data_IF_076411735116
#
_entry.id   IF_076411735116
#
_cell.length_a   1.000
_cell.length_b   1.000
_cell.length_c   1.000
_cell.angle_alpha   90.00
_cell.angle_beta   90.00
_cell.angle_gamma   90.00
#
_symmetry.space_group_name_H-M   'P 1'
#
loop_
_entity.id
_entity.type
_entity.pdbx_description
1 polymer ?
#
# COMPACT_ATOMS: atom_id res chain seq x y z
N UNK A 1 -21.44 57.75 -11.27
CA UNK A 1 -21.26 56.35 -11.12
C UNK A 1 -21.58 55.95 -9.65
N UNK A 2 -22.19 55.25 -9.27
CA UNK A 2 -22.74 55.04 -7.60
C UNK A 2 -22.26 53.49 -7.69
N UNK A 3 -21.41 53.52 -5.95
CA UNK A 3 -21.09 52.49 -5.83
C UNK A 3 -22.26 51.38 -5.58
N UNK A 4 -23.56 51.38 -5.24
CA UNK A 4 -24.58 50.94 -4.77
C UNK A 4 -25.30 50.33 -6.24
N UNK A 5 -25.06 50.56 -7.15
CA UNK A 5 -25.54 50.15 -8.64
C UNK A 5 -24.79 48.64 -9.09
N UNK A 6 -24.03 48.07 -7.94
CA UNK A 6 -23.23 47.30 -8.55
C UNK A 6 -24.59 45.44 -8.20
N UNK A 7 -24.43 45.08 -8.88
CA UNK A 7 -25.60 43.81 -9.25
C UNK A 7 -25.24 43.02 -8.02
N UNK A 8 -25.98 42.17 -7.04
CA UNK A 8 -25.59 41.31 -5.84
C UNK A 8 -24.82 40.46 -6.74
N UNK A 9 -23.49 40.22 -5.89
CA UNK A 9 -23.21 38.95 -5.83
C UNK A 9 -23.39 37.74 -5.20
N UNK A 10 -23.52 36.74 -5.76
CA UNK A 10 -23.58 35.46 -5.47
C UNK A 10 -22.71 34.47 -5.28
N UNK A 11 -22.24 34.66 -3.90
CA UNK A 11 -22.09 32.89 -3.51
C UNK A 11 -22.32 31.60 -3.97
N UNK A 12 -21.71 30.77 -4.85
CA UNK A 12 -22.86 29.77 -5.28
C UNK A 12 -21.66 29.17 -3.88
N UNK A 13 -22.24 28.17 -3.51
CA UNK A 13 -21.86 27.32 -2.39
C UNK A 13 -21.28 26.30 -3.12
N UNK A 14 -19.90 25.66 -2.98
CA UNK A 14 -19.28 24.54 -3.48
C UNK A 14 -19.95 23.35 -3.82
N UNK A 15 -20.36 22.91 -4.96
CA UNK A 15 -20.90 21.70 -5.03
C UNK A 15 -20.38 20.73 -4.05
N UNK A 16 -21.26 19.41 -2.93
CA UNK A 16 -20.69 18.74 -1.94
C UNK A 16 -19.78 17.44 -3.30
N UNK A 17 -18.67 17.54 -2.15
CA UNK A 17 -17.48 16.32 -2.70
C UNK A 17 -18.30 15.50 -2.21
N UNK A 18 -18.07 14.61 -3.92
CA UNK A 18 -19.06 12.85 -3.15
C UNK A 18 -17.69 12.19 -1.96
N UNK A 19 -18.28 11.56 -0.71
CA UNK A 19 -17.99 11.09 -0.42
C UNK A 19 -16.94 9.63 -1.01
N UNK A 20 -15.97 9.72 -1.14
CA UNK A 20 -14.81 8.62 -1.77
C UNK A 20 -15.40 6.90 -0.93
N UNK A 21 -15.21 6.37 -2.00
CA UNK A 21 -15.38 4.71 -1.68
C UNK A 21 -14.53 3.93 -0.78
N UNK A 22 -14.98 3.45 0.23
CA UNK A 22 -14.08 2.37 1.07
C UNK A 22 -12.60 2.15 0.16
N UNK A 23 -12.92 1.88 -1.22
CA UNK A 23 -11.57 1.14 -1.69
C UNK A 23 -10.94 2.41 -2.17
N UNK A 24 -11.37 3.62 -2.66
CA UNK A 24 -10.62 5.33 -2.82
C UNK A 24 -9.52 5.28 -1.40
N UNK A 25 -10.59 5.40 -0.18
CA UNK A 25 -10.00 5.76 0.96
C UNK A 25 -9.05 4.65 1.72
N UNK A 26 -8.83 3.29 1.02
CA UNK A 26 -7.68 2.73 1.40
C UNK A 26 -6.40 3.30 0.32
N UNK A 27 -7.05 3.34 -0.88
CA UNK A 27 -5.75 3.46 -1.89
C UNK A 27 -4.88 4.70 -1.27
N UNK A 28 -5.77 5.83 -0.66
CA UNK A 28 -5.33 7.48 -0.24
C UNK A 28 -4.24 7.02 1.12
N UNK A 29 -4.93 6.39 1.87
CA UNK A 29 -4.07 5.92 3.40
C UNK A 29 -2.45 4.97 2.62
N UNK A 30 -2.94 4.25 1.71
CA UNK A 30 -1.59 3.77 0.93
C UNK A 30 -0.81 4.26 0.60
N UNK A 31 -1.60 5.67 -0.07
CA UNK A 31 -0.33 6.67 -0.80
C UNK A 31 0.27 7.42 0.31
N UNK A 32 -1.01 8.13 0.92
CA UNK A 32 -0.03 8.82 2.22
C UNK A 32 1.43 7.99 3.42
N UNK A 33 0.64 7.07 3.78
CA UNK A 33 2.12 5.99 4.63
C UNK A 33 3.21 5.52 3.30
N UNK A 34 3.44 5.95 2.15
CA UNK A 34 3.79 5.57 1.32
C UNK A 34 5.27 7.10 1.15
N UNK A 35 4.56 8.27 1.10
CA UNK A 35 4.80 9.62 0.76
C UNK A 35 5.27 10.10 2.05
N UNK A 36 4.99 9.35 3.47
CA UNK A 36 5.39 9.91 4.54
C UNK A 36 7.04 8.56 4.87
N UNK A 37 7.39 7.87 3.99
CA UNK A 37 8.52 6.93 4.17
C UNK A 37 8.04 5.70 4.18
N UNK A 38 6.94 4.98 4.60
CA UNK A 38 6.19 4.23 5.26
C UNK A 38 5.69 3.10 4.10
N UNK A 39 5.77 1.58 4.38
CA UNK A 39 5.52 0.57 3.55
C UNK A 39 3.85 0.77 3.67
N UNK A 40 2.99 0.71 2.42
CA UNK A 40 1.74 1.17 2.30
C UNK A 40 0.93 -0.27 3.31
N UNK A 41 1.50 -1.23 4.04
CA UNK A 41 0.94 -2.23 4.70
C UNK A 41 0.68 -1.15 6.26
N UNK A 42 2.02 0.01 6.53
CA UNK A 42 1.28 0.25 7.39
C UNK A 42 -0.34 1.17 7.61
N UNK A 43 -0.67 1.62 6.73
CA UNK A 43 -2.28 2.05 6.75
C UNK A 43 -2.98 1.05 7.23
N UNK A 44 -2.48 -0.16 6.88
CA UNK A 44 -3.51 -1.53 7.28
C UNK A 44 -3.06 -2.41 8.71
N UNK A 45 -1.99 -1.78 9.20
CA UNK A 45 -1.52 -2.63 11.04
C UNK A 45 -1.17 -2.12 11.92
N UNK A 46 -0.84 -0.61 11.09
CA UNK A 46 -0.64 -0.11 12.13
C UNK A 46 1.06 -0.06 12.42
N UNK A 47 1.22 -0.90 12.26
CA UNK A 47 2.92 -1.10 12.10
C UNK A 47 4.19 -0.52 11.60
N UNK A 48 4.84 0.35 12.40
CA UNK A 48 6.05 1.15 11.87
C UNK A 48 6.76 0.14 10.68
N UNK A 49 6.69 0.20 9.28
CA UNK A 49 7.27 -0.16 8.31
C UNK A 49 7.64 0.60 7.71
N UNK A 50 9.43 1.14 7.71
CA UNK A 50 9.98 1.89 6.60
C UNK A 50 10.46 1.64 5.08
N UNK A 51 10.00 2.28 4.64
CA UNK A 51 10.57 2.00 2.58
C UNK A 51 11.94 1.95 2.90
N UNK A 52 12.25 0.56 2.13
CA UNK A 52 13.61 0.26 1.58
C UNK A 52 14.25 1.56 1.12
N UNK A 53 15.90 2.32 1.29
CA UNK A 53 16.28 3.05 0.58
C UNK A 53 16.12 3.43 -0.84
N UNK A 54 16.41 2.15 -1.32
CA UNK A 54 16.16 1.67 -2.90
C UNK A 54 14.96 1.20 -3.25
N UNK A 55 13.67 1.77 -2.47
CA UNK A 55 12.25 1.35 -3.02
C UNK A 55 12.13 2.18 -4.10
N UNK A 56 11.46 1.29 -5.18
CA UNK A 56 10.61 2.50 -6.25
C UNK A 56 9.64 3.16 -5.74
N UNK A 57 9.15 4.50 -6.54
CA UNK A 57 8.21 5.09 -6.03
C UNK A 57 7.23 4.34 -6.31
N UNK A 58 6.34 4.74 -4.89
CA UNK A 58 4.62 3.79 -5.36
C UNK A 58 3.78 4.35 -5.87
N UNK A 59 3.65 5.83 -6.94
CA UNK A 59 2.73 6.33 -7.71
C UNK A 59 3.16 5.65 -9.03
N UNK A 60 4.74 5.03 -9.48
CA UNK A 60 4.71 4.64 -10.35
C UNK A 60 5.70 3.24 -10.51
N UNK A 61 4.53 2.41 -10.58
CA UNK A 61 4.70 1.31 -10.24
C UNK A 61 6.26 0.40 -11.55
N UNK A 62 6.45 0.81 -12.91
CA UNK A 62 7.01 0.84 -14.07
C UNK A 62 8.73 1.56 -13.58
N UNK A 63 8.48 2.27 -12.38
CA UNK A 63 9.52 3.28 -11.91
C UNK A 63 10.81 2.11 -11.55
N UNK A 64 12.25 2.27 -11.77
CA UNK A 64 13.27 1.36 -11.12
C UNK A 64 13.25 1.17 -9.68
N UNK A 65 13.64 0.67 -9.00
CA UNK A 65 13.70 0.19 -7.58
C UNK A 65 12.93 -0.83 -6.92
N UNK A 66 13.66 -1.20 -5.53
CA UNK A 66 13.28 -2.47 -5.34
C UNK A 66 11.64 -2.54 -4.84
N UNK A 67 10.95 -3.42 -5.08
CA UNK A 67 9.21 -3.86 -4.85
C UNK A 67 9.58 -5.04 -4.42
N UNK A 68 8.00 -5.06 -4.18
CA UNK A 68 7.92 -6.45 -2.99
C UNK A 68 7.57 -7.54 -4.07
N UNK A 69 7.15 -7.40 -5.42
CA UNK A 69 7.21 -8.13 -5.88
C UNK A 69 8.94 -9.42 -6.32
N UNK A 70 10.10 -8.63 -6.18
CA UNK A 70 11.08 -9.46 -6.21
C UNK A 70 11.65 -10.12 -4.47
N UNK A 71 10.09 -9.61 -3.58
CA UNK A 71 10.85 -9.86 -2.15
C UNK A 71 10.52 -11.02 -1.81
N UNK A 72 11.16 -12.76 -1.35
CA UNK A 72 10.93 -13.91 -0.88
C UNK A 72 9.91 -13.77 0.13
N UNK A 73 10.16 -12.82 0.82
CA UNK A 73 8.23 -12.77 2.01
C UNK A 73 7.25 -12.53 1.07
N UNK A 74 7.31 -12.27 -0.26
CA UNK A 74 6.31 -11.90 -0.73
C UNK A 74 5.62 -13.60 -0.84
N UNK A 75 4.54 -13.97 -0.47
CA UNK A 75 4.09 -15.35 -1.20
C UNK A 75 2.41 -15.29 -1.23
N UNK A 76 2.26 -16.40 -2.17
CA UNK A 76 0.64 -16.70 -2.05
C UNK A 76 0.24 -17.23 -0.88
N UNK A 77 -0.80 -17.26 -0.38
CA UNK A 77 -1.16 -17.94 1.01
C UNK A 77 -2.41 -18.29 0.56
N UNK A 78 -3.04 -19.66 0.29
CA UNK A 78 -4.53 -20.15 0.35
C UNK A 78 -5.61 -20.01 1.26
N UNK A 79 -6.58 -19.32 0.65
CA UNK A 79 -8.04 -19.37 1.96
C UNK A 79 -9.08 -19.58 1.57
N UNK A 80 -9.97 -20.34 1.72
CA UNK A 80 -11.15 -21.28 0.97
C UNK A 80 -10.26 -21.85 -0.45
N UNK A 81 -11.48 -20.90 -1.50
CA UNK A 81 -11.42 -21.25 -3.02
C UNK A 81 -10.36 -19.86 -3.66
N UNK A 82 -9.42 -19.04 -2.50
CA UNK A 82 -8.95 -18.32 -3.22
C UNK A 82 -7.57 -18.19 -2.86
N UNK A 83 -6.33 -17.11 -3.68
CA UNK A 83 -5.24 -17.13 -3.30
C UNK A 83 -4.46 -15.29 -2.57
N UNK A 84 -3.63 -15.31 -1.69
CA UNK A 84 -3.81 -13.78 -1.35
C UNK A 84 -2.52 -13.57 -1.68
N UNK A 85 -1.80 -12.65 -2.01
CA UNK A 85 0.01 -12.26 -1.66
C UNK A 85 -0.29 -11.81 -0.36
N UNK A 86 0.68 -12.04 0.43
CA UNK A 86 0.92 -11.92 2.03
C UNK A 86 2.49 -11.66 1.89
N UNK A 87 3.15 -10.52 3.23
CA UNK A 87 3.86 -10.69 3.26
C UNK A 87 4.41 -12.36 4.92
N UNK A 88 5.70 -12.90 4.92
CA UNK A 88 5.68 -13.68 5.70
C UNK A 88 6.70 -13.77 6.34
N UNK A 89 7.29 -12.41 6.37
CA UNK A 89 8.42 -11.73 7.18
C UNK A 89 7.62 -12.06 8.94
N UNK A 90 9.07 -12.44 9.57
CA UNK A 90 10.28 -12.50 9.54
C UNK A 90 10.93 -13.57 8.70
N UNK A 91 10.16 -14.93 9.78
CA UNK A 91 10.40 -16.44 8.36
C UNK A 91 9.53 -17.06 7.50
N UNK A 92 9.32 -16.72 6.30
CA UNK A 92 8.70 -18.00 5.67
C UNK A 92 8.32 -19.72 6.03
N UNK A 93 9.80 -19.97 6.60
CA UNK A 93 10.05 -21.34 6.82
C UNK A 93 9.19 -21.79 7.86
N UNK A 94 9.27 -20.71 8.95
CA UNK A 94 8.28 -21.28 10.47
C UNK A 94 7.10 -20.70 10.85
N UNK A 95 6.37 -21.67 10.53
CA UNK A 95 4.67 -21.20 11.24
C UNK A 95 5.02 -20.68 12.48
N UNK A 96 4.80 -19.12 12.72
CA UNK A 96 4.90 -18.65 14.25
C UNK A 96 3.49 -19.49 14.91
N UNK A 97 4.09 -19.59 15.87
CA UNK A 97 2.73 -20.25 17.20
C UNK A 97 1.76 -19.10 17.02
N UNK A 98 1.79 -18.05 16.77
CA UNK A 98 0.56 -17.03 16.75
C UNK A 98 0.38 -16.62 15.47
N UNK A 99 0.42 -17.14 14.31
CA UNK A 99 0.23 -16.93 13.12
C UNK A 99 1.59 -15.62 12.62
N UNK A 100 1.41 -15.61 11.33
CA UNK A 100 2.73 -13.98 10.94
C UNK A 100 2.26 -13.21 10.78
N UNK A 101 2.69 -12.12 11.81
CA UNK A 101 2.56 -11.04 12.21
C UNK A 101 1.95 -9.90 11.24
N UNK A 102 1.96 -10.44 9.64
CA UNK A 102 1.59 -9.39 8.97
C UNK A 102 0.76 -10.00 7.71
N UNK A 103 0.54 -11.12 8.20
CA UNK A 103 -0.55 -12.15 7.22
C UNK A 103 -2.18 -11.38 8.19
N UNK A 104 -3.30 -10.89 7.34
CA UNK A 104 -4.68 -10.62 8.24
C UNK A 104 -5.36 -11.45 6.64
N UNK A 105 -6.61 -11.28 7.42
CA UNK A 105 -7.76 -11.78 5.80
C UNK A 105 -8.24 -10.93 4.91
N UNK A 106 -7.81 -9.86 4.99
CA UNK A 106 -8.33 -8.80 4.63
C UNK A 106 -7.47 -7.99 3.18
N UNK A 107 -7.95 -7.47 2.42
CA UNK A 107 -7.73 -6.80 0.94
C UNK A 107 -6.62 -5.78 1.16
N UNK A 108 -7.12 -5.34 2.41
CA UNK A 108 -6.49 -4.28 3.00
C UNK A 108 -4.45 -4.87 2.65
N UNK A 109 -4.36 -6.03 3.27
CA UNK A 109 -2.89 -6.55 3.91
C UNK A 109 -2.66 -7.46 2.65
N UNK A 110 -3.42 -7.58 1.61
CA UNK A 110 -2.66 -8.06 0.18
C UNK A 110 -1.52 -7.20 -0.14
N UNK A 111 -0.02 -7.79 -0.56
CA UNK A 111 0.88 -6.81 -0.75
C UNK A 111 1.35 -6.97 -2.08
N UNK A 112 0.53 -6.37 -2.62
CA UNK A 112 1.04 -5.91 -4.82
C UNK A 112 2.59 -6.17 -4.66
N UNK A 113 2.53 -6.73 -6.20
CA UNK A 113 4.00 -7.03 -6.36
C UNK A 113 4.69 -5.59 -7.11
N UNK A 114 3.61 -4.61 -7.22
CA UNK A 114 4.33 -3.11 -7.54
C UNK A 114 4.68 -1.92 -6.02
N UNK A 115 4.13 -2.46 -4.85
CA UNK A 115 4.05 -1.78 -3.92
C UNK A 115 6.08 -1.34 -3.43
N UNK A 116 6.43 -0.61 -2.94
CA UNK A 116 7.79 -0.29 -2.83
C UNK A 116 8.09 -1.61 -1.81
N UNK A 117 9.41 -1.50 -2.05
CA UNK A 117 10.01 -2.54 -0.37
C UNK A 117 10.03 -1.86 0.65
N UNK A 118 10.08 -2.65 1.10
CA UNK A 118 10.28 -2.21 3.00
C UNK A 118 11.82 -2.42 3.43
N UNK A 119 12.17 -2.30 4.51
CA UNK A 119 13.31 -2.01 4.83
C UNK A 119 13.88 -3.76 5.32
N UNK A 120 12.90 -4.53 5.23
CA UNK A 120 13.05 -6.23 5.29
C UNK A 120 12.63 -6.93 3.94
N UNK A 121 13.53 -6.23 2.89
CA UNK A 121 13.05 -6.75 1.46
C UNK A 121 14.33 -7.98 1.36
N UNK A 122 14.16 -8.82 1.17
CA UNK A 122 15.14 -9.81 0.81
C UNK A 122 14.99 -10.44 -0.80
N UNK A 123 16.03 -9.96 -1.89
CA UNK A 123 15.47 -10.52 -3.19
C UNK A 123 14.83 -11.99 -3.17
N UNK A 124 14.25 -12.34 -3.78
CA UNK A 124 13.71 -14.07 -4.06
C UNK A 124 14.69 -14.80 -5.05
N UNK A 125 15.54 -15.57 -4.22
CA UNK A 125 16.80 -16.63 -4.54
C UNK A 125 16.11 -17.07 -6.28
N UNK A 126 17.01 -16.17 -7.06
CA UNK A 126 16.86 -17.27 -8.30
C UNK A 126 16.87 -18.75 -8.07
N UNK A 127 15.99 -18.89 -8.48
CA UNK A 127 14.75 -20.23 -9.18
C UNK A 127 16.40 -20.58 -10.00
N UNK A 128 17.39 -21.19 -9.60
CA UNK A 128 18.75 -22.05 -10.40
C UNK A 128 17.66 -23.05 -11.44
N UNK A 129 17.85 -22.60 -12.53
CA UNK A 129 16.87 -23.64 -13.58
C UNK A 129 17.59 -24.95 -13.45
N UNK A 130 17.05 -26.09 -13.55
CA UNK A 130 17.62 -27.44 -13.36
C UNK A 130 18.19 -27.86 -14.40
#
# INVERSE_FOLDING_TARGET
MDLFDLAPFYVQPPAPLEPLTTGERRRQRHAEAAAGGFHPLYAALGLVLRLHPDAGPYAYPAAPGLRCGGCRFRRLVSGGARTYPKCLWPDPEVRPARGWPRLTHGPGTDIRASWPACVHHEPTPERGDP
#
